data_IF_328109487136
#
_entry.id   IF_328109487136
#
_cell.length_a   1.000
_cell.length_b   1.000
_cell.length_c   1.000
_cell.angle_alpha   90.00
_cell.angle_beta   90.00
_cell.angle_gamma   90.00
#
_symmetry.space_group_name_H-M   'P 1'
#
loop_
_entity.id
_entity.type
_entity.pdbx_description
1 polymer ?
#
# COMPACT_ATOMS: atom_id res chain seq x y z
N UNK A 1 -8.18 -0.07 -15.29
CA UNK A 1 -7.51 -0.07 -13.71
C UNK A 1 -7.74 -0.84 -12.73
N UNK A 2 -6.88 -0.80 -11.70
CA UNK A 2 -6.69 -1.68 -10.26
C UNK A 2 -7.96 -1.67 -9.88
N UNK A 3 -9.22 -2.11 -9.29
CA UNK A 3 -10.10 -1.84 -8.24
C UNK A 3 -10.19 -1.76 -7.35
N UNK A 4 -10.22 -1.12 -6.00
CA UNK A 4 -10.43 -1.29 -4.83
C UNK A 4 -9.90 -2.23 -4.08
N UNK A 5 -10.81 -3.77 -4.44
CA UNK A 5 -10.89 -4.86 -3.86
C UNK A 5 -9.62 -6.21 -4.23
N UNK A 6 -9.32 -5.52 -5.37
CA UNK A 6 -8.38 -6.10 -6.35
C UNK A 6 -6.70 -5.93 -5.69
N UNK A 7 -6.08 -7.32 -5.88
CA UNK A 7 -4.81 -7.71 -5.05
C UNK A 7 -3.90 -6.99 -6.41
N UNK A 8 -2.39 -6.61 -6.23
CA UNK A 8 -1.99 -5.91 -7.14
C UNK A 8 -1.21 -7.17 -8.18
N UNK A 9 -1.48 -8.53 -7.27
CA UNK A 9 -0.99 -9.69 -8.10
C UNK A 9 -2.04 -10.01 -9.52
N UNK A 10 -3.24 -9.94 -9.04
CA UNK A 10 -4.16 -10.48 -10.02
C UNK A 10 -4.28 -9.25 -10.73
N UNK A 11 -4.31 -7.63 -10.71
CA UNK A 11 -4.14 -7.06 -11.79
C UNK A 11 -2.84 -6.85 -12.70
N UNK A 12 -1.93 -7.31 -12.13
CA UNK A 12 -0.27 -7.79 -12.79
C UNK A 12 -0.54 -8.98 -13.93
N UNK A 13 -1.19 -9.82 -13.25
CA UNK A 13 -1.81 -11.16 -14.30
C UNK A 13 -2.79 -11.04 -15.37
N UNK A 14 -3.65 -9.93 -15.41
CA UNK A 14 -4.58 -9.45 -16.19
C UNK A 14 -3.97 -8.70 -17.04
N UNK A 15 -2.93 -7.85 -16.74
CA UNK A 15 -2.53 -7.20 -17.31
C UNK A 15 -1.52 -8.08 -18.60
N UNK A 16 -0.67 -8.83 -17.68
CA UNK A 16 0.80 -9.24 -18.60
C UNK A 16 -0.05 -10.42 -19.67
N UNK A 17 -1.43 -10.91 -19.35
CA UNK A 17 -2.64 -11.71 -20.08
C UNK A 17 -2.89 -10.50 -21.24
N UNK A 18 -3.12 -9.58 -21.29
CA UNK A 18 -3.30 -8.38 -22.26
C UNK A 18 -2.19 -8.45 -23.40
N UNK A 19 -1.44 -8.10 -22.54
CA UNK A 19 0.16 -7.56 -23.41
C UNK A 19 0.29 -8.80 -24.11
N UNK A 20 0.16 -10.32 -23.59
CA UNK A 20 0.42 -11.59 -24.77
C UNK A 20 -0.21 -11.45 -25.61
N UNK A 21 -1.71 -11.29 -25.60
CA UNK A 21 -2.68 -11.24 -26.48
C UNK A 21 -2.58 -10.67 -27.47
N UNK A 22 -2.42 -9.25 -27.30
CA UNK A 22 -1.98 -8.06 -28.28
C UNK A 22 -0.80 -7.78 -29.22
N UNK A 23 0.34 -8.46 -28.11
CA UNK A 23 1.69 -8.73 -28.43
C UNK A 23 2.38 -9.84 -27.35
N UNK A 24 2.74 -10.87 -28.04
CA UNK A 24 3.80 -11.78 -27.39
C UNK A 24 5.40 -11.34 -26.89
N UNK A 25 6.06 -10.60 -27.80
CA UNK A 25 7.16 -9.75 -27.64
C UNK A 25 7.35 -8.28 -27.22
N UNK A 26 5.88 -8.01 -26.52
CA UNK A 26 6.08 -6.34 -25.88
C UNK A 26 7.13 -6.14 -25.22
N UNK A 27 8.01 -5.20 -25.36
CA UNK A 27 8.75 -5.00 -24.57
C UNK A 27 8.11 -4.49 -23.14
N UNK A 28 9.33 -4.92 -22.11
CA UNK A 28 9.01 -4.53 -20.59
C UNK A 28 9.01 -3.09 -20.40
N UNK A 29 9.72 -2.02 -21.05
CA UNK A 29 9.21 -0.65 -20.90
C UNK A 29 7.54 -0.42 -21.48
N UNK A 30 6.93 -0.70 -22.35
CA UNK A 30 5.75 -0.48 -22.88
C UNK A 30 4.99 -1.88 -21.54
N UNK A 31 4.97 -2.16 -21.18
CA UNK A 31 4.32 -3.16 -20.29
C UNK A 31 4.16 -2.42 -19.11
N UNK A 32 5.02 -1.67 -18.46
CA UNK A 32 5.29 -1.24 -17.25
C UNK A 32 4.53 0.44 -17.06
N UNK A 33 4.76 0.71 -18.71
CA UNK A 33 3.41 1.98 -18.69
C UNK A 33 2.20 1.73 -18.84
N UNK A 34 2.05 0.27 -18.95
CA UNK A 34 0.29 0.01 -18.92
C UNK A 34 0.07 -0.73 -17.70
N UNK A 35 0.43 -0.77 -16.82
CA UNK A 35 0.55 -1.44 -15.17
C UNK A 35 0.60 0.05 -14.46
N UNK A 36 1.89 0.85 -14.32
CA UNK A 36 1.90 2.68 -14.28
C UNK A 36 0.49 3.15 -14.21
N UNK A 37 -0.17 2.93 -15.22
CA UNK A 37 -1.30 3.79 -15.65
C UNK A 37 -2.89 3.83 -14.78
N UNK A 38 -2.58 2.16 -14.49
CA UNK A 38 -3.87 1.62 -14.03
C UNK A 38 -3.93 1.21 -12.47
N UNK A 39 -2.45 0.86 -11.76
CA UNK A 39 -2.35 0.67 -10.37
C UNK A 39 -3.04 1.39 -9.69
N UNK A 40 -3.45 1.38 -8.23
CA UNK A 40 -4.23 2.05 -6.95
C UNK A 40 -3.06 2.90 -6.80
N UNK A 41 -3.72 4.70 -6.78
CA UNK A 41 -2.64 5.89 -6.20
C UNK A 41 -2.49 5.56 -5.00
N UNK A 42 -2.53 4.84 -4.09
CA UNK A 42 -1.95 4.31 -3.02
C UNK A 42 -0.52 3.87 -3.14
N UNK A 43 -0.33 3.07 -4.15
CA UNK A 43 0.81 2.19 -4.59
C UNK A 43 1.71 3.18 -5.25
N UNK A 44 1.14 3.98 -6.34
CA UNK A 44 1.49 4.50 -7.19
C UNK A 44 2.66 5.42 -7.36
N UNK A 45 2.58 6.19 -5.77
CA UNK A 45 4.11 7.22 -5.78
C UNK A 45 4.98 6.20 -5.07
N UNK A 46 4.91 4.85 -4.04
CA UNK A 46 5.91 4.39 -3.82
C UNK A 46 6.62 3.38 -4.54
N UNK A 47 6.01 3.01 -5.74
CA UNK A 47 6.25 2.35 -6.80
C UNK A 47 6.95 2.98 -7.77
N UNK A 48 6.37 4.23 -7.79
CA UNK A 48 7.11 4.98 -8.97
C UNK A 48 8.71 5.96 -8.39
N UNK A 49 8.55 5.70 -7.43
CA UNK A 49 9.88 6.53 -6.33
C UNK A 49 11.26 4.70 -6.60
N UNK A 50 11.10 3.79 -6.93
CA UNK A 50 11.48 2.74 -7.09
C UNK A 50 12.30 2.61 -8.64
N UNK A 51 11.17 3.10 -9.08
CA UNK A 51 11.38 3.29 -10.71
C UNK A 51 12.12 1.72 -11.08
N UNK A 52 10.92 0.74 -11.26
CA UNK A 52 11.10 -0.57 -11.36
C UNK A 52 11.62 -0.55 -13.51
N UNK A 53 12.47 -1.35 -13.97
CA UNK A 53 12.96 -1.19 -14.62
C UNK A 53 12.11 -2.68 -15.83
N UNK A 54 11.38 -3.57 -14.97
CA UNK A 54 11.40 -4.67 -15.27
C UNK A 54 9.97 -4.84 -15.16
N UNK A 55 8.85 -5.64 -15.47
CA UNK A 55 7.67 -6.12 -14.87
C UNK A 55 7.59 -6.66 -13.66
N UNK A 56 9.25 -7.66 -13.62
CA UNK A 56 9.03 -8.60 -11.90
C UNK A 56 9.77 -7.59 -11.28
N UNK A 57 10.12 -6.76 -11.43
CA UNK A 57 11.00 -5.65 -10.22
C UNK A 57 9.68 -5.24 -9.78
N UNK A 58 8.77 -4.68 -11.21
CA UNK A 58 7.47 -3.52 -10.79
C UNK A 58 6.87 -4.89 -9.64
N UNK A 59 6.24 -5.97 -10.28
CA UNK A 59 5.69 -6.42 -8.94
C UNK A 59 5.97 -6.86 -7.53
N UNK A 60 6.90 -7.14 -7.68
CA UNK A 60 7.60 -7.81 -6.65
C UNK A 60 7.78 -6.42 -5.69
N UNK A 61 8.22 -5.06 -6.04
CA UNK A 61 8.06 -4.06 -5.18
C UNK A 61 6.51 -3.11 -5.19
N UNK A 62 5.71 -3.56 -5.86
CA UNK A 62 4.11 -3.16 -5.71
C UNK A 62 3.32 -4.36 -4.84
N UNK A 63 4.08 -5.56 -4.51
CA UNK A 63 3.41 -6.57 -3.38
C UNK A 63 3.95 -6.20 -1.91
N UNK A 64 4.96 -5.74 -2.32
CA UNK A 64 5.96 -5.05 -0.76
C UNK A 64 5.16 -4.05 -0.24
N UNK A 65 4.83 -2.73 -1.25
CA UNK A 65 3.87 -1.37 -0.75
C UNK A 65 2.34 -2.03 -0.29
N UNK A 66 1.88 -3.37 -1.07
CA UNK A 66 0.80 -3.47 -0.76
C UNK A 66 0.80 -4.06 0.45
N UNK A 67 1.24 -5.30 1.01
CA UNK A 67 1.29 -5.42 2.06
C UNK A 67 1.80 -5.27 3.50
N UNK A 68 2.60 -4.06 3.27
CA UNK A 68 2.86 -2.55 4.34
C UNK A 68 2.02 -2.01 4.54
N UNK A 69 1.22 -1.78 3.38
CA UNK A 69 -0.49 -0.78 3.54
C UNK A 69 -1.47 -1.79 4.29
N UNK A 70 -1.24 -3.12 4.46
CA UNK A 70 -2.06 -3.67 4.52
C UNK A 70 -1.50 -4.00 6.12
N UNK A 71 -0.91 -4.15 6.46
CA UNK A 71 -0.27 -4.33 8.33
C UNK A 71 -0.66 -2.81 8.46
N UNK A 72 -0.03 -2.28 8.38
CA UNK A 72 -0.42 -0.76 8.89
C UNK A 72 -1.76 -0.13 8.77
N UNK A 73 -2.60 -0.59 7.86
CA UNK A 73 -4.21 -0.62 8.00
C UNK A 73 -4.71 -0.89 9.45
N UNK A 74 -4.12 -2.05 9.64
CA UNK A 74 -4.34 -3.07 11.19
C UNK A 74 -4.19 -2.31 12.33
N UNK A 75 -3.09 -1.18 12.12
CA UNK A 75 -2.66 -0.56 12.99
C UNK A 75 -3.13 0.45 13.82
N UNK A 76 -4.31 1.04 13.33
CA UNK A 76 -4.77 2.56 13.48
C UNK A 76 -5.96 2.08 14.14
N UNK A 77 -6.44 0.95 14.87
CA UNK A 77 -7.41 0.60 15.62
C UNK A 77 -6.75 0.75 17.32
N UNK A 78 -6.04 1.83 17.66
CA UNK A 78 -5.93 2.55 19.10
C UNK A 78 -6.79 3.55 18.89
N UNK A 79 -7.96 2.65 19.80
CA UNK A 79 -9.11 3.85 20.39
C UNK A 79 -8.26 4.40 21.79
N UNK A 80 -8.42 5.75 21.49
CA UNK A 80 -8.02 6.69 22.79
C UNK A 80 -8.60 6.56 23.75
N UNK A 81 -9.32 5.90 23.82
CA UNK A 81 -10.35 6.37 25.27
C UNK A 81 -10.18 5.55 26.74
N UNK A 82 -9.11 4.87 27.31
CA UNK A 82 -8.97 4.24 28.54
C UNK A 82 -7.15 4.29 29.03
N UNK A 83 -7.08 5.54 29.06
CA UNK A 83 -5.71 6.08 30.23
C UNK A 83 -6.61 7.19 31.12
N UNK A 84 -7.29 6.61 31.66
CA UNK A 84 -7.99 7.16 33.34
C UNK A 84 -6.23 7.25 34.37
N UNK A 85 -5.72 8.18 33.30
CA UNK A 85 -4.59 9.51 35.06
C UNK A 85 -5.27 8.96 35.94
N UNK A 86 -5.63 8.26 37.32
CA UNK A 86 -5.93 9.00 38.45
C UNK A 86 -5.12 9.92 39.45
N UNK A 87 -4.74 10.65 38.85
CA UNK A 87 -3.98 11.75 39.32
C UNK A 87 -4.88 12.00 41.03
N UNK A 88 -4.48 11.15 41.80
CA UNK A 88 -4.58 11.31 43.45
C UNK A 88 -3.87 12.58 43.82
N UNK A 89 -4.97 14.13 43.45
CA UNK A 89 -4.61 14.69 43.97
C UNK A 89 -4.87 14.90 46.03
N UNK A 90 -3.66 14.50 46.71
CA UNK A 90 -3.85 15.34 48.05
C UNK A 90 -3.77 16.66 48.28
N UNK A 91 -4.70 16.98 48.46
CA UNK A 91 -4.81 18.63 48.72
C UNK A 91 -5.57 18.68 50.22
N UNK A 92 -4.21 18.61 50.89
CA UNK A 92 -4.45 19.63 52.74
C UNK A 92 -5.75 19.48 53.57
N UNK A 93 -5.15 20.26 54.72
CA UNK A 93 -5.22 20.82 54.99
C UNK A 93 -4.26 21.80 55.95
N UNK A 94 -3.91 23.24 56.11
CA UNK A 94 -3.56 24.15 56.91
C UNK A 94 -3.75 24.06 58.12
N UNK A 95 -3.44 24.14 59.69
CA UNK A 95 -4.12 24.69 60.71
C UNK A 95 -3.26 25.74 61.23
N UNK A 96 -4.22 26.62 61.85
CA UNK A 96 -3.87 27.74 62.81
C UNK A 96 -2.41 28.34 63.19
#
# INVERSE_FOLDING_TARGET
>A
KQTVNQAITQYYDTIMELCKKVDAAMPDSLKLKYLMAGIKGSLKLHVALQDPKTTAVFLLTARKVEDTLSLTSSTNDIHPDHVTINAVTHSKPFTR
#
